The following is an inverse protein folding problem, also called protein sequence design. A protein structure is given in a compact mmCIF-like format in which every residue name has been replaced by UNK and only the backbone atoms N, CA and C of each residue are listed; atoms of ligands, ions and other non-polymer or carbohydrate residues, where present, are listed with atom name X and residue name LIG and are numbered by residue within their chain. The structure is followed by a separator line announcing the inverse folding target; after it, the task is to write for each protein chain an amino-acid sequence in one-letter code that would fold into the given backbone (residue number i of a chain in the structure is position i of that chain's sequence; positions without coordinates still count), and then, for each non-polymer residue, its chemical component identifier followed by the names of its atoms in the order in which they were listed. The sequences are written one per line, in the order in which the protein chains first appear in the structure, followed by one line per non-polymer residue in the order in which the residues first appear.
data_IF_058735948359
#
_entry.id   IF_058735948359
#
_cell.length_a   1.000
_cell.length_b   1.000
_cell.length_c   1.000
_cell.angle_alpha   90.00
_cell.angle_beta   90.00
_cell.angle_gamma   90.00
#
_symmetry.space_group_name_H-M   'P 1'
#
loop_
_entity.id
_entity.type
_entity.pdbx_description
1 polymer ?
#
# COMPACT_ATOMS: atom_id res chain seq x y z
N UNK A 1 10.55 -20.85 -1.96
CA UNK A 1 9.85 -21.18 -3.20
C UNK A 1 9.61 -22.84 -2.67
N UNK A 2 8.36 -23.22 -3.37
CA UNK A 2 8.06 -24.43 -3.67
C UNK A 2 8.25 -24.74 -4.84
N UNK A 3 8.02 -26.60 -5.08
CA UNK A 3 7.89 -27.08 -6.03
C UNK A 3 7.06 -28.33 -6.05
N UNK A 4 5.96 -28.39 -6.68
CA UNK A 4 4.80 -29.27 -6.87
C UNK A 4 5.62 -30.80 -7.71
N UNK A 5 6.33 -31.59 -7.18
CA UNK A 5 7.01 -32.92 -7.34
C UNK A 5 6.20 -34.03 -7.71
N UNK A 6 4.94 -34.00 -6.83
CA UNK A 6 3.95 -35.18 -6.56
C UNK A 6 2.78 -35.09 -7.85
N UNK A 7 2.50 -33.75 -7.26
CA UNK A 7 0.65 -33.62 -8.41
C UNK A 7 0.78 -32.07 -8.20
N UNK A 8 0.44 -31.63 -9.55
CA UNK A 8 -0.90 -30.30 -9.34
C UNK A 8 -1.59 -30.14 -8.09
N UNK A 9 -1.22 -28.79 -7.60
CA UNK A 9 -1.98 -28.41 -6.13
C UNK A 9 -3.48 -27.55 -6.39
N UNK A 10 -3.21 -27.39 -8.14
CA UNK A 10 -4.39 -26.53 -8.67
C UNK A 10 -4.75 -26.70 -10.18
N UNK A 11 -5.67 -26.76 -9.99
CA UNK A 11 -6.45 -26.92 -11.97
C UNK A 11 -5.59 -26.07 -12.96
N UNK A 12 -4.57 -26.46 -13.76
CA UNK A 12 -3.65 -25.81 -14.60
C UNK A 12 -4.42 -25.96 -16.31
N UNK A 13 -4.97 -25.14 -16.02
CA UNK A 13 -6.44 -25.37 -17.92
C UNK A 13 -5.32 -24.32 -18.45
N UNK A 14 -6.10 -24.54 -19.79
CA UNK A 14 -5.21 -23.71 -20.64
C UNK A 14 -5.77 -22.01 -20.81
N UNK A 15 -6.89 -21.61 -20.11
CA UNK A 15 -7.43 -20.62 -20.08
C UNK A 15 -6.33 -19.85 -18.45
N UNK A 16 -5.55 -18.69 -18.66
CA UNK A 16 -4.83 -18.30 -17.77
C UNK A 16 -6.06 -17.40 -16.46
N UNK A 17 -6.77 -16.58 -16.75
CA UNK A 17 -7.56 -16.21 -15.78
C UNK A 17 -8.63 -17.21 -14.98
N UNK A 18 -8.52 -18.86 -14.76
CA UNK A 18 -9.08 -19.32 -14.82
C UNK A 18 -7.84 -20.27 -13.72
N UNK A 19 -6.93 -20.32 -14.25
CA UNK A 19 -5.52 -20.94 -13.49
C UNK A 19 -5.24 -19.99 -12.27
N UNK A 20 -5.13 -18.27 -12.39
CA UNK A 20 -5.07 -17.23 -11.71
C UNK A 20 -5.93 -17.25 -10.36
N UNK A 21 -6.93 -17.65 -11.06
CA UNK A 21 -8.09 -17.41 -10.09
C UNK A 21 -8.06 -18.62 -8.67
N UNK A 22 -7.53 -19.85 -8.96
CA UNK A 22 -7.50 -20.95 -8.18
C UNK A 22 -5.81 -21.15 -7.35
N UNK A 23 -5.05 -20.37 -8.20
CA UNK A 23 -3.84 -20.45 -7.27
C UNK A 23 -4.04 -19.23 -6.65
N UNK A 24 -4.57 -18.23 -6.43
CA UNK A 24 -4.52 -17.02 -5.69
C UNK A 24 -5.47 -17.74 -4.35
N UNK A 25 -6.23 -18.46 -4.88
CA UNK A 25 -7.37 -19.20 -3.73
C UNK A 25 -6.16 -20.67 -2.67
N UNK A 26 -5.31 -20.66 -4.03
CA UNK A 26 -4.68 -21.68 -2.93
C UNK A 26 -3.60 -21.27 -2.32
N UNK A 27 -3.08 -20.41 -2.56
CA UNK A 27 -2.50 -19.33 -1.76
C UNK A 27 -2.75 -18.81 -0.23
N UNK A 28 -3.64 -18.33 -0.34
CA UNK A 28 -4.51 -17.76 0.71
C UNK A 28 -5.22 -18.63 1.70
N UNK A 29 -4.91 -20.51 1.69
CA UNK A 29 -5.62 -21.33 2.25
C UNK A 29 -4.38 -22.24 2.58
N UNK A 30 -3.18 -22.21 1.78
CA UNK A 30 -2.02 -23.25 1.97
C UNK A 30 -0.82 -23.07 2.19
N UNK A 31 -0.60 -21.46 1.44
CA UNK A 31 0.94 -20.66 1.46
C UNK A 31 1.21 -19.62 2.95
N UNK A 32 2.00 -20.06 3.58
CA UNK A 32 2.66 -19.49 4.95
C UNK A 32 3.38 -18.82 5.23
N UNK A 33 4.14 -18.88 4.05
CA UNK A 33 4.97 -18.19 3.94
C UNK A 33 4.59 -16.61 3.74
N UNK A 34 5.00 -15.55 4.30
CA UNK A 34 5.03 -13.69 4.00
C UNK A 34 5.78 -13.58 2.42
N UNK A 35 5.06 -13.28 1.66
CA UNK A 35 5.60 -12.66 0.44
C UNK A 35 4.42 -11.25 0.35
N UNK A 36 5.43 -10.65 -0.78
CA UNK A 36 4.60 -9.29 -0.99
C UNK A 36 4.18 -9.85 -2.19
N UNK A 37 4.29 -10.65 -2.85
CA UNK A 37 3.49 -11.49 -4.37
C UNK A 37 3.89 -12.68 -4.39
N UNK A 38 2.94 -13.58 -4.86
CA UNK A 38 3.46 -14.98 -5.34
C UNK A 38 2.95 -15.47 -6.91
N UNK A 39 4.08 -16.02 -7.44
CA UNK A 39 3.93 -16.13 -8.58
C UNK A 39 3.96 -17.76 -9.12
N UNK A 40 3.22 -18.51 -9.91
CA UNK A 40 2.82 -19.59 -10.15
C UNK A 40 3.93 -19.84 -11.55
N UNK A 41 5.02 -20.71 -11.86
CA UNK A 41 5.46 -21.17 -13.33
C UNK A 41 4.70 -22.31 -13.98
N UNK A 42 4.00 -22.14 -15.03
CA UNK A 42 3.36 -23.07 -15.41
C UNK A 42 4.02 -24.12 -16.64
N UNK A 43 4.51 -25.32 -16.58
CA UNK A 43 4.80 -25.94 -17.43
C UNK A 43 3.90 -25.96 -18.60
N UNK A 44 2.64 -25.28 -18.21
CA UNK A 44 1.51 -26.05 -20.08
C UNK A 44 2.06 -24.74 -20.21
N UNK A 45 1.31 -24.14 -21.43
CA UNK A 45 1.60 -22.87 -22.63
C UNK A 45 -0.06 -22.49 -22.38
N UNK A 46 -0.44 -21.77 -22.45
CA UNK A 46 -1.79 -20.91 -22.17
C UNK A 46 -2.54 -20.89 -23.54
N UNK A 47 -3.49 -20.79 -24.08
CA UNK A 47 -4.63 -20.58 -25.18
C UNK A 47 -4.90 -19.05 -25.46
N UNK A 48 -3.99 -18.30 -25.44
CA UNK A 48 -3.98 -16.97 -24.54
C UNK A 48 -3.37 -16.36 -25.43
N UNK A 49 -3.67 -14.67 -26.07
CA UNK A 49 -2.65 -14.37 -26.61
C UNK A 49 -1.03 -13.45 -25.99
N UNK A 50 -0.80 -14.10 -24.50
CA UNK A 50 -0.14 -13.94 -23.43
C UNK A 50 0.86 -14.52 -22.71
N UNK A 51 1.37 -14.92 -22.73
CA UNK A 51 2.54 -15.76 -21.87
C UNK A 51 2.24 -15.69 -20.09
N UNK A 52 1.44 -14.63 -19.74
CA UNK A 52 1.29 -14.51 -18.73
C UNK A 52 -0.03 -13.61 -18.21
N UNK A 53 -0.56 -14.20 -16.85
CA UNK A 53 -1.98 -12.90 -16.32
C UNK A 53 -1.38 -13.08 -14.99
N UNK A 54 -1.88 -11.76 -14.31
CA UNK A 54 -1.47 -11.13 -12.38
C UNK A 54 -2.81 -9.91 -12.57
N UNK A 55 -3.26 -9.82 -11.47
CA UNK A 55 -3.97 -9.27 -10.87
C UNK A 55 -3.49 -7.45 -10.38
N UNK A 56 -3.94 -6.58 -11.48
CA UNK A 56 -3.79 -5.10 -11.56
C UNK A 56 -4.16 -4.65 -10.56
N UNK A 57 -2.96 -4.18 -9.95
CA UNK A 57 -2.64 -3.22 -8.25
C UNK A 57 -2.85 -4.61 -6.85
N UNK A 58 -2.72 -5.46 -7.70
CA UNK A 58 -2.51 -6.69 -6.53
C UNK A 58 -1.31 -6.93 -5.91
N UNK A 59 -0.69 -6.35 -5.56
CA UNK A 59 0.52 -6.28 -5.02
C UNK A 59 0.77 -6.26 -3.29
N UNK A 60 0.86 -6.71 -2.03
CA UNK A 60 0.88 -7.04 -0.99
C UNK A 60 -0.50 -7.40 -0.40
N UNK A 61 -1.47 -7.34 -1.27
CA UNK A 61 -2.77 -8.51 -1.04
C UNK A 61 -2.52 -9.71 -0.77
N UNK A 62 -3.22 -10.78 -0.31
CA UNK A 62 -2.84 -12.13 0.20
C UNK A 62 -3.57 -12.77 -0.67
N UNK A 63 -5.03 -12.40 -1.33
CA UNK A 63 -5.74 -12.55 -1.96
C UNK A 63 -5.66 -12.04 -3.85
N UNK A 64 -5.35 -11.11 -4.15
CA UNK A 64 -4.65 -10.61 -5.46
C UNK A 64 -3.32 -10.26 -5.91
N UNK A 65 -1.93 -10.28 -4.40
CA UNK A 65 -1.05 -10.39 -5.23
C UNK A 65 -0.16 -11.22 -5.66
N UNK A 66 -0.48 -11.60 -6.97
CA UNK A 66 -0.28 -12.79 -7.58
C UNK A 66 -0.21 -12.85 -9.01
N UNK A 67 0.56 -13.80 -9.70
CA UNK A 67 0.27 -13.70 -11.71
C UNK A 67 0.42 -15.33 -11.51
N UNK A 68 0.22 -15.59 -12.67
CA UNK A 68 0.91 -17.42 -13.57
C UNK A 68 1.51 -16.89 -14.77
N UNK A 69 2.72 -17.73 -14.91
CA UNK A 69 3.71 -17.29 -16.13
C UNK A 69 3.76 -19.04 -16.63
N UNK A 70 4.15 -18.53 -17.92
CA UNK A 70 4.18 -20.13 -18.58
C UNK A 70 5.71 -20.05 -18.06
N UNK A 71 6.04 -21.28 -17.82
CA UNK A 71 7.67 -21.37 -17.77
C UNK A 71 7.91 -21.89 -19.25
N UNK A 72 9.65 -21.80 -19.80
CA UNK A 72 10.31 -22.18 -20.45
C UNK A 72 11.51 -21.28 -21.00
N UNK A 73 11.55 -20.80 -21.83
CA UNK A 73 13.14 -20.28 -22.02
C UNK A 73 13.69 -19.17 -20.88
N UNK A 74 14.27 -18.99 -20.57
CA UNK A 74 14.89 -17.67 -19.50
C UNK A 74 14.65 -16.49 -19.50
N UNK A 75 14.84 -16.14 -20.97
CA UNK A 75 14.52 -14.99 -21.04
C UNK A 75 13.15 -13.98 -21.33
N UNK A 76 12.70 -15.01 -22.28
CA UNK A 76 11.09 -14.73 -22.45
C UNK A 76 10.28 -14.72 -21.76
N UNK A 77 10.80 -15.76 -20.43
CA UNK A 77 10.06 -16.23 -18.70
C UNK A 77 10.27 -14.29 -17.98
N UNK A 78 11.24 -14.36 -18.53
CA UNK A 78 11.96 -13.17 -17.30
C UNK A 78 10.98 -12.04 -17.95
N UNK A 79 10.82 -12.11 -19.16
CA UNK A 79 9.81 -10.86 -19.51
C UNK A 79 8.42 -10.96 -19.21
N UNK A 80 8.14 -11.64 -19.17
CA UNK A 80 6.59 -12.13 -18.94
C UNK A 80 6.86 -12.14 -17.04
N UNK A 81 7.09 -12.29 -16.70
CA UNK A 81 7.63 -12.27 -14.85
C UNK A 81 7.42 -11.19 -14.58
N UNK A 82 8.41 -10.16 -15.37
CA UNK A 82 8.29 -8.61 -15.36
C UNK A 82 6.77 -8.26 -15.68
N UNK A 83 6.54 -8.59 -16.57
CA UNK A 83 4.84 -8.21 -17.01
C UNK A 83 3.77 -8.40 -15.53
N UNK A 84 3.53 -9.61 -15.30
CA UNK A 84 2.91 -10.41 -14.38
C UNK A 84 3.17 -8.96 -12.72
N UNK A 85 4.52 -8.81 -12.99
CA UNK A 85 4.94 -8.04 -11.72
C UNK A 85 4.65 -6.82 -12.08
N UNK A 86 4.86 -6.03 -13.09
CA UNK A 86 3.96 -4.63 -13.46
C UNK A 86 2.87 -4.84 -13.20
N UNK A 87 1.66 -5.58 -13.87
CA UNK A 87 0.43 -5.40 -13.14
C UNK A 87 0.36 -5.24 -11.59
N UNK A 88 0.92 -6.17 -11.14
CA UNK A 88 0.53 -6.27 -9.69
C UNK A 88 1.16 -4.77 -9.52
N UNK A 89 1.76 -4.07 -10.02
CA UNK A 89 2.29 -2.80 -9.49
C UNK A 89 1.48 -1.80 -10.05
N UNK A 90 0.41 -1.90 -10.82
CA UNK A 90 -0.58 -0.76 -11.13
C UNK A 90 -0.09 -0.41 -12.55
N UNK A 91 0.92 -0.88 -13.55
CA UNK A 91 1.23 -0.64 -14.44
C UNK A 91 0.24 -1.74 -15.89
N UNK A 92 -0.42 -0.70 -16.38
CA UNK A 92 -1.10 -1.86 -17.75
C UNK A 92 -0.15 -2.16 -18.98
N UNK A 93 -1.33 -2.82 -19.58
CA UNK A 93 -0.45 -2.74 -20.95
C UNK A 93 -0.78 -1.98 -22.16
N UNK A 94 -0.34 -1.82 -23.20
CA UNK A 94 -0.46 -0.80 -24.22
C UNK A 94 -1.40 -0.15 -23.95
N UNK A 95 -2.09 0.91 -24.05
CA UNK A 95 -3.00 1.81 -24.70
C UNK A 95 -2.49 2.54 -25.59
N UNK A 96 -3.12 2.33 -27.22
CA UNK A 96 -2.98 3.74 -28.12
C UNK A 96 -3.79 4.94 -26.82
N UNK A 97 -3.08 5.45 -26.33
CA UNK A 97 -4.05 6.63 -25.97
C UNK A 97 -3.81 8.03 -27.12
N UNK A 98 -5.58 8.65 -27.80
CA UNK A 98 -6.33 8.88 -28.52
C UNK A 98 -5.05 9.78 -28.99
N UNK A 99 -4.22 10.56 -28.53
CA UNK A 99 -2.92 12.04 -28.49
C UNK A 99 -1.41 10.99 -29.30
N UNK A 100 -1.62 10.72 -30.38
CA UNK A 100 -0.06 10.79 -31.06
C UNK A 100 0.91 11.40 -29.92
N UNK A 101 1.41 11.27 -29.34
CA UNK A 101 3.21 11.89 -28.74
C UNK A 101 3.32 11.80 -27.26
N UNK A 102 2.10 10.88 -26.46
CA UNK A 102 2.35 11.15 -25.30
C UNK A 102 3.13 9.99 -24.50
N UNK A 103 2.80 8.43 -24.97
CA UNK A 103 3.19 7.69 -24.39
C UNK A 103 4.19 6.63 -25.62
N UNK A 104 5.40 7.02 -25.11
CA UNK A 104 7.09 6.63 -26.02
C UNK A 104 7.81 6.10 -25.41
N UNK A 105 7.79 4.71 -25.92
CA UNK A 105 9.09 3.51 -25.46
C UNK A 105 10.08 4.33 -25.86
N UNK A 106 11.22 4.17 -24.96
CA UNK A 106 12.68 4.95 -25.37
C UNK A 106 13.00 3.90 -26.26
N UNK A 107 12.60 2.81 -26.61
CA UNK A 107 13.82 1.56 -27.06
C UNK A 107 12.89 1.41 -28.53
N UNK A 108 12.18 1.76 -29.50
CA UNK A 108 11.87 1.65 -30.31
C UNK A 108 12.01 0.46 -31.30
N UNK A 109 13.29 0.19 -31.30
CA UNK A 109 13.41 -1.75 -31.62
C UNK A 109 13.66 -2.67 -30.97
N UNK A 110 13.56 -2.76 -29.47
CA UNK A 110 13.40 -4.10 -28.46
C UNK A 110 12.33 -3.85 -28.39
N UNK A 111 11.47 -2.68 -28.01
CA UNK A 111 9.81 -2.35 -27.47
C UNK A 111 10.05 -2.24 -26.08
N UNK A 112 8.83 -2.15 -25.50
CA UNK A 112 8.96 -1.79 -23.96
C UNK A 112 8.32 -3.04 -23.21
N UNK A 113 8.55 -3.26 -21.93
CA UNK A 113 8.11 -4.49 -21.30
C UNK A 113 6.63 -5.01 -20.71
N UNK A 114 5.78 -3.71 -21.34
CA UNK A 114 4.70 -3.69 -21.34
C UNK A 114 3.84 -3.82 -22.47
N UNK A 115 4.42 -4.03 -23.60
CA UNK A 115 3.93 -4.07 -24.35
C UNK A 115 3.87 -5.55 -25.42
N UNK A 116 3.50 -5.95 -26.51
CA UNK A 116 3.15 -7.17 -26.91
C UNK A 116 4.79 -8.10 -26.93
N UNK A 117 5.24 -8.78 -26.72
CA UNK A 117 6.35 -9.54 -26.47
C UNK A 117 6.34 -10.08 -28.03
N UNK A 118 7.63 -10.07 -28.87
CA UNK A 118 7.95 -9.93 -29.81
C UNK A 118 9.72 -11.22 -30.12
N UNK A 119 9.83 -11.24 -30.61
CA UNK A 119 11.18 -12.11 -31.04
C UNK A 119 12.12 -11.38 -29.95
N UNK A 120 12.28 -9.80 -30.51
CA UNK A 120 13.41 -9.04 -29.26
C UNK A 120 12.67 -8.72 -28.05
N UNK A 121 13.60 -9.15 -27.37
CA UNK A 121 13.56 -9.10 -25.89
C UNK A 121 13.74 -7.43 -25.01
N UNK A 122 12.28 -6.78 -24.88
CA UNK A 122 12.28 -6.00 -24.51
C UNK A 122 13.66 -5.64 -23.27
N UNK A 123 13.95 -4.38 -22.68
CA UNK A 123 14.67 -4.57 -21.13
C UNK A 123 13.99 -3.18 -20.55
N UNK A 124 13.16 -2.12 -21.19
CA UNK A 124 12.46 -0.72 -20.57
C UNK A 124 11.25 -0.88 -20.58
N UNK A 125 10.82 -0.38 -19.26
CA UNK A 125 9.91 0.05 -19.14
C UNK A 125 9.35 1.62 -20.09
N UNK A 126 7.93 1.74 -20.77
CA UNK A 126 7.54 2.81 -21.03
C UNK A 126 7.44 3.72 -20.16
N UNK A 127 7.20 5.33 -20.72
CA UNK A 127 7.08 6.42 -19.83
C UNK A 127 5.44 6.08 -18.91
N UNK A 128 4.72 6.09 -20.10
CA UNK A 128 3.48 5.78 -18.72
C UNK A 128 3.69 4.63 -18.27
N UNK A 129 4.23 3.62 -18.34
CA UNK A 129 3.94 2.81 -17.43
C UNK A 129 4.50 3.24 -15.77
N UNK A 130 6.00 3.98 -16.49
CA UNK A 130 6.52 4.50 -14.73
C UNK A 130 5.03 5.81 -14.31
N UNK A 131 5.10 6.46 -15.03
CA UNK A 131 3.57 7.16 -14.78
C UNK A 131 2.34 6.05 -14.02
N UNK A 132 2.19 5.29 -14.39
CA UNK A 132 0.77 4.84 -13.87
C UNK A 132 1.56 4.37 -12.24
N UNK A 133 2.84 3.16 -12.20
CA UNK A 133 3.22 2.73 -10.95
C UNK A 133 3.47 4.02 -10.11
N UNK A 134 4.25 5.35 -10.23
CA UNK A 134 4.49 6.34 -9.53
C UNK A 134 2.82 6.53 -8.99
N UNK A 135 1.74 7.11 -9.71
CA UNK A 135 0.38 7.07 -9.49
C UNK A 135 -0.16 5.85 -8.66
N UNK A 136 -0.12 4.93 -8.51
CA UNK A 136 -0.01 3.92 -7.85
C UNK A 136 0.07 3.90 -6.69
N UNK A 137 1.71 4.24 -6.37
CA UNK A 137 2.52 4.73 -4.92
C UNK A 137 1.40 5.50 -4.26
N UNK A 138 1.90 6.89 -4.98
CA UNK A 138 0.90 8.17 -4.70
C UNK A 138 -0.70 7.84 -4.16
N UNK A 139 -0.88 6.86 -4.87
CA UNK A 139 -2.38 6.66 -4.01
C UNK A 139 -3.02 5.99 -2.89
N UNK A 140 -1.58 5.76 -2.34
CA UNK A 140 -0.88 4.87 -1.25
C UNK A 140 -1.08 3.25 -1.47
N UNK A 141 -1.15 2.57 -2.38
CA UNK A 141 -0.32 1.26 -3.19
C UNK A 141 0.80 1.02 -2.52
N UNK A 142 1.17 -0.47 -2.59
CA UNK A 142 2.49 -1.06 -2.37
C UNK A 142 3.15 -1.11 -1.04
N UNK A 143 2.06 -0.59 0.27
CA UNK A 143 2.72 -0.41 1.46
C UNK A 143 3.55 -1.66 1.84
N UNK A 144 3.92 -2.58 1.45
CA UNK A 144 4.65 -3.95 1.78
C UNK A 144 5.47 -3.76 0.98
N UNK A 145 5.94 -3.00 0.28
CA UNK A 145 7.45 -2.63 -0.87
C UNK A 145 8.64 -2.10 -0.36
N UNK A 146 8.80 -1.40 1.02
CA UNK A 146 9.59 -0.59 2.02
C UNK A 146 9.87 -1.38 2.90
N UNK A 147 10.32 -2.50 2.59
CA UNK A 147 10.88 -2.72 3.61
C UNK A 147 12.09 -4.24 3.25
N UNK A 148 12.99 -3.83 3.64
CA UNK A 148 14.59 -4.22 2.92
C UNK A 148 14.81 -5.81 3.47
N UNK A 149 14.96 -6.79 2.29
CA UNK A 149 15.08 -8.48 2.89
C UNK A 149 16.46 -8.25 3.84
N UNK A 150 16.44 -9.49 4.71
CA UNK A 150 17.86 -9.05 5.79
C UNK A 150 18.18 -11.41 5.09
N UNK A 151 18.08 -11.84 4.49
CA UNK A 151 17.76 -13.14 4.28
C UNK A 151 17.13 -13.55 2.50
N UNK A 152 18.22 -13.73 1.72
CA UNK A 152 18.17 -14.10 0.77
C UNK A 152 18.50 -15.84 0.78
N UNK A 153 17.85 -15.92 -0.61
CA UNK A 153 17.94 -17.74 -0.90
C UNK A 153 18.84 -18.30 -1.25
N UNK A 154 19.80 -17.22 -2.12
CA UNK A 154 21.28 -18.04 -2.55
C UNK A 154 22.70 -17.60 -1.31
N UNK A 155 23.45 -17.70 -1.27
CA UNK A 155 24.83 -17.58 -0.69
C UNK A 155 24.89 -16.37 -0.60
N UNK A 156 25.65 -15.54 0.69
CA UNK A 156 26.02 -14.17 0.58
C UNK A 156 26.90 -13.24 0.10
N UNK A 157 26.49 -12.18 -1.02
CA UNK A 157 27.65 -11.77 -2.55
C UNK A 157 27.31 -10.29 -1.51
N UNK A 158 28.90 -9.61 -0.98
CA UNK A 158 29.15 -8.78 -0.92
C UNK A 158 29.17 -7.49 -2.07
N UNK A 159 28.29 -6.58 -1.92
CA UNK A 159 28.48 -5.89 -3.08
C UNK A 159 26.74 -5.86 -3.90
N UNK A 160 25.99 -6.62 -3.61
CA UNK A 160 24.55 -7.04 -4.21
C UNK A 160 23.61 -6.03 -3.41
N UNK A 161 24.20 -5.49 -2.05
CA UNK A 161 23.27 -4.22 -1.90
C UNK A 161 22.46 -4.51 -1.03
N UNK A 162 22.23 -5.82 -0.03
CA UNK A 162 21.93 -6.68 0.77
C UNK A 162 22.27 -6.70 2.19
N UNK A 163 22.16 -6.57 3.09
CA UNK A 163 23.21 -7.11 4.66
C UNK A 163 22.71 -8.73 4.67
N UNK A 164 23.96 -9.41 4.66
CA UNK A 164 23.47 -10.69 4.45
C UNK A 164 23.50 -11.07 5.78
N UNK A 165 23.97 -12.24 6.36
CA UNK A 165 24.86 -13.29 6.84
C UNK A 165 26.25 -13.32 6.89
N UNK A 166 26.93 -12.33 8.07
CA UNK A 166 28.86 -12.05 7.40
C UNK A 166 29.04 -11.12 7.35
N UNK A 167 28.07 -10.01 7.00
CA UNK A 167 28.27 -8.49 6.85
C UNK A 167 27.84 -7.33 7.54
N UNK A 168 28.39 -6.35 7.97
CA UNK A 168 27.88 -5.17 8.67
C UNK A 168 27.06 -3.67 7.83
N UNK A 169 27.49 -4.17 6.67
CA UNK A 169 27.21 -3.08 5.35
C UNK A 169 27.22 -3.44 3.69
N UNK A 170 25.94 -3.31 3.31
CA UNK A 170 26.25 -3.65 1.65
C UNK A 170 25.60 -1.91 0.78
N UNK A 171 26.59 -1.20 0.24
CA UNK A 171 26.14 -0.47 0.03
C UNK A 171 25.90 -0.27 -1.39
N UNK A 172 25.91 -1.69 -2.43
CA UNK A 172 25.94 -1.67 -3.63
C UNK A 172 27.02 -1.83 -4.56
N UNK A 173 27.42 -2.45 -5.65
CA UNK A 173 28.74 -2.06 -6.56
C UNK A 173 28.61 -0.84 -7.00
N UNK A 174 27.38 -0.08 -7.53
CA UNK A 174 27.58 1.25 -8.23
C UNK A 174 26.84 2.22 -7.86
N UNK A 175 25.90 2.11 -5.92
CA UNK A 175 25.43 3.25 -5.56
C UNK A 175 26.81 3.50 -4.46
N UNK A 176 27.39 2.53 -4.24
CA UNK A 176 28.71 2.83 -3.17
C UNK A 176 29.20 4.07 -2.99
N UNK A 177 29.59 4.45 -4.77
CA UNK A 177 30.21 5.47 -5.38
C UNK A 177 29.24 7.27 -4.76
N UNK A 178 27.96 6.93 -4.12
CA UNK A 178 26.75 7.87 -4.63
C UNK A 178 26.66 8.09 -3.03
N UNK A 179 26.83 6.70 -2.08
CA UNK A 179 25.59 6.95 -0.88
C UNK A 179 26.61 5.71 -0.14
N UNK A 180 27.10 5.84 0.87
CA UNK A 180 27.64 4.70 2.01
C UNK A 180 28.76 3.82 1.56
N UNK A 181 29.82 4.48 0.46
CA UNK A 181 30.89 4.01 0.86
C UNK A 181 32.54 4.64 1.09
N UNK A 182 32.10 6.03 2.17
CA UNK A 182 33.10 6.52 2.87
C UNK A 182 32.59 5.85 4.59
N UNK A 183 31.73 4.81 4.35
CA UNK A 183 31.36 4.28 5.57
C UNK A 183 30.94 3.14 5.32
N UNK A 184 31.48 2.55 4.42
CA UNK A 184 31.79 0.89 4.28
C UNK A 184 32.43 0.29 3.33
N UNK A 185 33.51 -0.63 3.68
CA UNK A 185 34.56 -0.99 3.26
C UNK A 185 34.69 -2.49 3.37
N UNK A 186 34.47 -3.52 1.90
CA UNK A 186 34.58 -5.25 1.81
C UNK A 186 33.36 -5.18 2.91
N UNK A 187 32.25 -4.92 2.88
CA UNK A 187 31.32 -5.12 3.23
C UNK A 187 31.62 -5.44 4.72
N UNK A 188 32.36 -4.78 5.39
CA UNK A 188 32.48 -3.91 7.13
C UNK A 188 31.73 -2.49 7.39
N UNK A 189 31.72 -2.21 8.27
CA UNK A 189 31.76 -0.53 8.43
C UNK A 189 33.30 0.15 8.50
N UNK A 190 33.36 1.14 8.55
CA UNK A 190 34.56 1.94 8.80
C UNK A 190 34.81 2.67 10.01
N UNK A 191 35.76 2.60 10.87
CA UNK A 191 35.95 3.46 12.02
C UNK A 191 35.01 3.73 12.28
N UNK A 192 34.25 4.30 13.48
CA UNK A 192 33.18 5.46 13.95
C UNK A 192 32.01 5.67 12.80
N UNK A 193 32.09 4.44 11.84
CA UNK A 193 30.62 4.20 11.56
C UNK A 193 29.60 3.01 12.16
N UNK A 194 28.34 3.86 11.95
CA UNK A 194 27.16 3.01 12.90
C UNK A 194 25.92 2.68 11.88
N UNK A 195 25.97 3.16 10.19
CA UNK A 195 25.59 2.77 9.03
C UNK A 195 26.10 3.41 7.85
N UNK A 196 25.61 2.16 7.17
CA UNK A 196 26.79 2.65 5.58
C UNK A 196 25.31 3.30 4.66
N UNK A 197 23.81 3.18 4.18
CA UNK A 197 22.64 4.02 3.26
C UNK A 197 21.64 3.66 4.34
N UNK A 198 20.62 4.36 3.36
CA UNK A 198 19.60 4.41 3.98
C UNK A 198 19.00 5.69 4.59
N UNK A 199 17.71 5.96 4.57
CA UNK A 199 16.88 7.52 4.44
C UNK A 199 17.06 7.70 6.04
N UNK A 200 17.62 6.55 7.21
CA UNK A 200 17.81 7.67 8.25
C UNK A 200 19.51 7.31 8.70
N UNK A 201 20.01 7.12 7.51
CA UNK A 201 21.78 6.88 7.47
C UNK A 201 22.15 8.75 7.17
N UNK A 202 22.77 9.03 7.79
CA UNK A 202 23.55 10.57 7.58
C UNK A 202 24.90 10.50 7.87
N UNK A 203 26.00 10.38 7.30
CA UNK A 203 26.94 11.08 7.79
C UNK A 203 27.66 9.57 8.28
N UNK A 204 27.20 8.84 7.86
CA UNK A 204 27.82 7.12 8.90
C UNK A 204 27.07 6.72 9.93
N UNK A 205 26.08 7.92 10.69
CA UNK A 205 25.63 7.77 11.51
C UNK A 205 24.26 7.66 11.89
N UNK A 206 23.65 7.10 12.48
CA UNK A 206 22.05 7.02 12.60
C UNK A 206 21.50 8.50 12.70
N UNK A 207 20.03 8.83 11.78
CA UNK A 207 19.53 9.88 12.15
C UNK A 207 19.21 9.59 13.51
N UNK A 208 18.51 11.13 14.30
CA UNK A 208 17.85 11.21 15.50
C UNK A 208 16.75 10.61 15.65
N UNK A 209 16.27 9.92 16.60
CA UNK A 209 14.84 9.38 16.80
C UNK A 209 13.65 10.51 16.15
N UNK A 210 12.48 10.12 15.81
CA UNK A 210 11.88 11.29 15.27
C UNK A 210 12.18 12.24 13.88
N UNK A 211 13.30 12.02 13.25
CA UNK A 211 13.76 12.51 12.01
C UNK A 211 12.34 11.72 10.93
N UNK A 212 11.73 12.38 10.41
CA UNK A 212 10.83 11.93 9.05
C UNK A 212 12.08 11.37 8.13
N UNK A 213 11.51 10.46 7.91
CA UNK A 213 11.94 9.76 6.92
C UNK A 213 10.82 9.09 5.14
N UNK A 214 10.00 9.18 5.40
CA UNK A 214 9.15 9.34 4.43
C UNK A 214 7.84 10.04 4.99
N UNK A 215 7.14 10.99 4.25
CA UNK A 215 6.47 11.56 4.23
C UNK A 215 4.49 10.76 3.66
N UNK A 216 3.01 11.56 4.43
CA UNK A 216 2.14 10.38 3.85
C UNK A 216 1.75 11.10 2.75
N UNK A 217 1.38 10.18 1.65
CA UNK A 217 0.81 10.00 0.40
C UNK A 217 -0.04 10.71 0.12
N UNK A 218 -0.93 10.62 1.12
CA UNK A 218 -3.01 11.01 1.36
C UNK A 218 -3.48 10.56 2.50
N UNK A 219 -4.83 10.86 2.82
CA UNK A 219 -5.43 11.13 4.01
C UNK A 219 -5.41 9.59 4.71
N UNK A 220 -4.94 8.97 3.95
CA UNK A 220 -5.26 7.21 4.37
C UNK A 220 -3.93 7.04 4.90
N UNK A 221 -2.54 7.21 4.85
CA UNK A 221 -1.55 7.06 5.18
C UNK A 221 -1.04 7.76 6.33
N UNK A 222 0.25 7.32 6.88
CA UNK A 222 0.92 7.80 7.85
C UNK A 222 2.50 8.02 7.78
N UNK A 223 3.33 9.03 8.15
CA UNK A 223 4.10 9.67 7.79
C UNK A 223 5.10 8.73 9.14
N UNK A 224 6.89 8.10 8.60
CA UNK A 224 7.07 7.30 9.03
C UNK A 224 8.50 8.25 9.27
N UNK A 225 8.63 8.15 10.41
CA UNK A 225 10.05 8.45 11.54
C UNK A 225 10.99 7.41 11.56
N UNK A 226 12.65 8.03 11.77
CA UNK A 226 13.73 7.14 12.07
C UNK A 226 13.69 6.56 13.26
N UNK A 227 13.85 6.14 13.87
CA UNK A 227 14.02 4.87 15.11
C UNK A 227 14.99 5.35 15.88
N UNK A 228 16.66 5.95 15.28
CA UNK A 228 17.27 6.49 16.54
C UNK A 228 18.28 5.09 15.75
N UNK A 229 18.17 4.19 16.05
CA UNK A 229 18.95 2.84 16.05
C UNK A 229 18.94 2.05 14.75
N UNK A 230 18.45 2.69 13.51
CA UNK A 230 18.58 1.80 12.07
C UNK A 230 18.96 2.62 11.26
N UNK A 231 19.43 2.30 10.09
CA UNK A 231 20.12 2.90 9.24
C UNK A 231 18.59 2.92 8.13
N UNK A 232 17.45 2.25 7.85
CA UNK A 232 16.36 1.94 7.12
C UNK A 232 15.45 2.65 7.45
N UNK A 233 14.53 3.16 6.81
CA UNK A 233 12.92 4.02 7.13
C UNK A 233 12.69 2.84 7.76
N UNK A 234 11.47 2.92 8.79
CA UNK A 234 10.55 1.75 9.18
C UNK A 234 9.43 1.23 7.78
N UNK A 235 9.26 -0.04 8.11
CA UNK A 235 8.37 -0.23 7.44
C UNK A 235 7.20 0.40 7.26
N UNK A 236 7.04 0.42 6.17
CA UNK A 236 5.50 1.90 5.26
C UNK A 236 4.14 0.92 6.18
N UNK A 237 3.41 1.89 6.93
CA UNK A 237 2.33 1.48 7.53
C UNK A 237 1.16 2.70 6.96
N UNK A 238 0.17 2.21 7.26
CA UNK A 238 -1.31 3.11 6.83
C UNK A 238 -2.41 2.90 7.91
N UNK A 239 -3.40 4.17 7.67
CA UNK A 239 -4.49 3.61 8.77
C UNK A 239 -5.69 2.74 8.18
N UNK A 240 -5.94 2.15 9.71
CA UNK A 240 -6.57 0.70 9.31
C UNK A 240 -7.78 1.32 8.30
N UNK A 241 -8.21 0.35 7.69
CA UNK A 241 -8.82 0.07 7.00
C UNK A 241 -10.78 0.57 7.62
N UNK A 242 -11.52 1.44 7.33
CA UNK A 242 -12.84 1.94 7.82
C UNK A 242 -12.62 3.59 7.83
N UNK A 243 -11.42 4.06 8.20
CA UNK A 243 -10.86 5.45 8.06
C UNK A 243 -11.73 6.28 7.49
N UNK A 244 -12.31 7.61 7.81
CA UNK A 244 -12.86 8.39 6.61
C UNK A 244 -11.76 9.22 5.66
N UNK A 245 -11.79 9.55 5.10
CA UNK A 245 -10.89 10.34 3.99
C UNK A 245 -11.56 11.45 3.08
N UNK A 246 -10.92 12.00 2.30
CA UNK A 246 -11.27 13.09 1.31
C UNK A 246 -12.65 13.92 1.84
N UNK A 247 -12.24 14.55 2.85
CA UNK A 247 -13.54 15.24 3.77
C UNK A 247 -14.76 14.50 4.17
N UNK A 248 -14.24 13.56 4.51
CA UNK A 248 -15.67 12.46 4.73
C UNK A 248 -16.47 11.56 3.76
N UNK A 249 -15.81 12.11 2.88
CA UNK A 249 -16.73 11.25 1.48
C UNK A 249 -16.33 10.54 1.06
N UNK A 250 -15.15 9.73 1.33
CA UNK A 250 -13.91 8.39 1.41
C UNK A 250 -14.00 7.48 2.30
N UNK A 251 -13.85 6.37 2.32
CA UNK A 251 -13.05 5.28 3.27
C UNK A 251 -11.46 4.57 2.92
N UNK A 252 -11.13 5.01 3.33
CA UNK A 252 -9.82 3.89 3.65
C UNK A 252 -9.68 2.46 3.37
N UNK A 253 -9.06 2.06 2.52
CA UNK A 253 -8.93 0.70 2.37
C UNK A 253 -7.57 -0.05 1.62
N UNK A 254 -6.94 -0.69 2.27
CA UNK A 254 -5.39 -1.44 1.78
C UNK A 254 -4.78 0.26 1.92
N UNK A 255 -4.76 1.48 2.40
CA UNK A 255 -3.95 2.28 2.41
C UNK A 255 -4.44 3.33 1.03
N UNK A 256 -5.91 3.24 0.60
CA UNK A 256 -6.08 4.12 -0.22
C UNK A 256 -6.99 4.64 -0.02
N UNK A 257 -7.61 5.81 -0.08
CA UNK A 257 -9.16 6.64 -0.40
C UNK A 257 -10.25 5.63 -1.52
N UNK A 258 -11.38 5.54 -0.86
CA UNK A 258 -12.16 4.87 -1.75
C UNK A 258 -13.61 5.59 -2.25
N UNK A 259 -14.00 6.14 -2.94
CA UNK A 259 -14.95 6.65 -3.56
C UNK A 259 -15.40 6.54 -4.86
N UNK A 260 -16.59 6.46 -4.74
CA UNK A 260 -17.13 6.27 -6.59
C UNK A 260 -16.79 7.58 -7.21
N UNK A 261 -16.91 8.73 -6.75
CA UNK A 261 -16.42 9.69 -7.82
C UNK A 261 -15.28 9.24 -7.87
N UNK A 262 -14.11 9.15 -7.47
CA UNK A 262 -12.52 9.21 -7.71
C UNK A 262 -12.73 7.64 -8.81
N UNK A 263 -13.58 6.70 -8.79
CA UNK A 263 -13.25 5.75 -9.42
C UNK A 263 -13.63 5.80 -10.83
N UNK A 264 -15.80 6.87 -10.78
CA UNK A 264 -15.69 6.99 -12.07
C UNK A 264 -14.84 8.49 -12.86
N UNK A 265 -14.20 8.75 -12.21
CA UNK A 265 -12.78 9.98 -12.59
C UNK A 265 -11.64 9.38 -13.46
N UNK A 266 -11.37 7.77 -12.57
CA UNK A 266 -10.29 7.35 -12.94
C UNK A 266 -10.74 6.49 -14.08
N UNK A 267 -11.85 5.75 -14.63
CA UNK A 267 -12.42 5.29 -15.00
C UNK A 267 -13.03 6.00 -16.60
N UNK A 268 -13.47 6.84 -16.57
CA UNK A 268 -14.29 7.57 -17.25
C UNK A 268 -14.36 9.02 -17.14
N UNK A 269 -13.37 9.91 -16.34
CA UNK A 269 -12.96 11.20 -16.62
C UNK A 269 -14.36 12.06 -15.94
N UNK A 270 -15.07 11.39 -15.37
CA UNK A 270 -16.41 11.92 -14.95
C UNK A 270 -16.72 11.70 -13.64
N UNK A 271 -17.70 12.38 -12.92
CA UNK A 271 -17.76 12.20 -11.24
C UNK A 271 -19.16 11.02 -11.34
N UNK A 272 -19.39 10.09 -9.83
CA UNK A 272 -20.34 9.51 -9.72
C UNK A 272 -21.80 10.24 -10.14
N UNK A 273 -22.69 9.34 -10.41
CA UNK A 273 -24.25 9.62 -11.05
C UNK A 273 -24.70 9.95 -9.54
N UNK A 274 -26.13 10.60 -9.32
CA UNK A 274 -26.57 10.75 -7.83
C UNK A 274 -27.39 9.42 -7.82
N UNK A 275 -27.28 8.79 -6.10
CA UNK A 275 -28.18 7.84 -5.26
C UNK A 275 -29.07 7.34 -6.07
N UNK A 276 -29.79 8.48 -6.71
CA UNK A 276 -31.25 8.08 -7.00
C UNK A 276 -31.33 7.57 -8.70
N UNK A 277 -30.12 7.40 -9.33
CA UNK A 277 -29.20 6.49 -10.15
C UNK A 277 -29.15 5.11 -9.74
N UNK A 278 -28.61 5.02 -8.52
CA UNK A 278 -28.17 3.48 -8.21
C UNK A 278 -30.31 2.93 -7.58
N UNK A 279 -30.17 3.60 -7.07
CA UNK A 279 -31.46 3.40 -6.24
C UNK A 279 -32.92 2.70 -7.03
N UNK A 280 -32.56 3.89 -8.94
CA UNK A 280 -33.79 2.80 -9.55
C UNK A 280 -32.74 1.47 -9.80
N UNK A 281 -32.15 1.74 -10.74
CA UNK A 281 -30.94 0.81 -11.67
C UNK A 281 -31.07 -0.36 -11.37
N UNK A 282 -29.70 -0.03 -10.21
CA UNK A 282 -29.27 -1.94 -8.75
C UNK A 282 -30.53 -2.39 -8.80
N UNK A 283 -31.91 -2.10 -8.39
CA UNK A 283 -33.10 -2.79 -8.11
C UNK A 283 -33.65 -3.48 -9.06
N UNK A 284 -33.38 -3.12 -11.01
CA UNK A 284 -34.04 -3.79 -11.78
C UNK A 284 -32.77 -5.17 -11.87
N UNK A 285 -31.86 -5.09 -11.78
CA UNK A 285 -31.26 -6.62 -11.95
C UNK A 285 -30.91 -7.14 -13.36
N UNK A 286 -30.74 -5.82 -14.22
CA UNK A 286 -30.53 -6.14 -15.54
C UNK A 286 -28.79 -5.72 -16.15
N UNK A 287 -28.60 -6.01 -17.56
CA UNK A 287 -27.13 -5.33 -17.41
C UNK A 287 -27.35 -3.94 -17.11
N UNK A 288 -28.09 -3.20 -17.13
CA UNK A 288 -28.06 -1.67 -16.85
C UNK A 288 -28.06 -1.38 -15.76
N UNK A 289 -28.06 -2.21 -14.59
CA UNK A 289 -28.30 -1.77 -12.91
C UNK A 289 -28.74 -3.30 -12.28
N UNK A 290 -27.41 -4.16 -11.47
CA UNK A 290 -27.36 -5.43 -11.10
C UNK A 290 -26.07 -5.18 -9.60
N UNK A 291 -26.38 -6.56 -8.87
CA UNK A 291 -25.20 -6.78 -7.93
C UNK A 291 -24.73 -7.82 -8.62
N UNK A 292 -23.73 -7.62 -9.50
CA UNK A 292 -23.03 -8.91 -10.55
C UNK A 292 -24.45 -9.92 -11.30
N UNK A 293 -23.31 -11.19 -11.60
CA UNK A 293 -23.90 -12.03 -11.87
C UNK A 293 -24.28 -13.30 -10.89
N UNK A 294 -25.26 -13.99 -11.28
CA UNK A 294 -25.78 -14.77 -10.63
C UNK A 294 -25.16 -16.13 -10.54
N UNK A 295 -24.47 -16.64 -9.52
CA UNK A 295 -23.09 -18.18 -9.68
C UNK A 295 -23.64 -19.44 -10.06
N UNK A 296 -25.25 -19.00 -10.19
CA UNK A 296 -25.95 -20.85 -10.96
C UNK A 296 -25.68 -20.23 -12.56
N UNK A 297 -25.53 -18.83 -13.31
CA UNK A 297 -25.49 -18.44 -14.44
C UNK A 297 -26.81 -17.57 -15.32
N UNK A 298 -27.95 -17.64 -14.03
CA UNK A 298 -29.16 -17.30 -14.15
C UNK A 298 -29.24 -15.98 -14.62
N UNK A 299 -28.75 -15.37 -14.68
CA UNK A 299 -28.39 -13.68 -15.38
C UNK A 299 -28.06 -13.01 -14.32
N UNK A 300 -28.43 -11.50 -14.08
CA UNK A 300 -28.15 -10.57 -13.42
C UNK A 300 -29.07 -10.48 -12.33
N UNK A 301 -27.83 -10.32 -10.95
CA UNK A 301 -28.86 -10.13 -9.47
C UNK A 301 -29.30 -8.94 -9.19
N UNK A 302 -30.77 -9.15 -8.96
CA UNK A 302 -31.80 -7.68 -8.75
C UNK A 302 -30.56 -7.56 -7.15
N UNK A 303 -30.18 -6.14 -6.82
CA UNK A 303 -29.47 -5.38 -5.84
C UNK A 303 -30.80 -5.46 -4.46
N UNK A 304 -30.46 -6.02 -3.30
CA UNK A 304 -31.09 -5.35 -2.09
C UNK A 304 -31.40 -4.24 -2.13
N UNK A 305 -32.33 -3.00 -1.92
CA UNK A 305 -32.33 -1.73 -0.88
C UNK A 305 -31.09 -1.43 -0.47
N UNK A 306 -30.38 -1.79 0.76
CA UNK A 306 -28.92 -1.57 0.95
C UNK A 306 -28.19 -1.65 0.47
N UNK A 307 -27.83 -3.00 -0.50
CA UNK A 307 -26.94 -3.13 -1.45
C UNK A 307 -26.52 -2.32 -3.04
N UNK A 308 -27.60 -1.13 -3.00
CA UNK A 308 -28.15 -0.58 -4.25
C UNK A 308 -26.60 0.35 -4.44
N UNK A 309 -25.79 0.87 -3.48
CA UNK A 309 -24.75 1.44 -3.56
C UNK A 309 -23.17 0.75 -3.78
N UNK A 310 -22.96 -0.67 -3.65
CA UNK A 310 -22.26 -1.36 -3.97
C UNK A 310 -22.64 -1.98 -5.17
N UNK A 311 -23.24 -2.48 -5.90
CA UNK A 311 -24.12 -2.89 -7.53
C UNK A 311 -22.92 -1.97 -8.26
N UNK A 312 -23.65 -2.02 -9.83
CA UNK A 312 -23.06 -1.33 -10.99
C UNK A 312 -22.66 -0.12 -10.67
N UNK A 313 -21.77 0.63 -11.03
CA UNK A 313 -21.18 2.06 -10.92
C UNK A 313 -21.80 2.62 -12.11
N UNK A 314 -22.50 3.67 -11.38
CA UNK A 314 -22.94 4.55 -12.44
C UNK A 314 -22.60 6.02 -12.31
N UNK A 315 -22.14 6.76 -13.14
CA UNK A 315 -21.01 8.18 -13.72
C UNK A 315 -22.27 8.90 -14.80
N UNK A 316 -21.57 10.00 -14.70
CA UNK A 316 -22.13 11.53 -15.49
C UNK A 316 -21.41 11.63 -16.41
N UNK A 317 -22.41 12.11 -17.55
CA UNK A 317 -22.43 12.24 -18.72
C UNK A 317 -21.06 11.74 -19.74
N UNK A 318 -20.80 10.27 -19.72
CA UNK A 318 -20.23 9.33 -20.08
C UNK A 318 -20.05 9.56 -21.80
N UNK A 319 -19.20 9.58 -22.39
CA UNK A 319 -19.03 10.26 -23.65
C UNK A 319 -18.37 9.01 -24.45
N UNK A 320 -18.11 7.75 -23.90
CA UNK A 320 -17.37 6.86 -24.68
C UNK A 320 -15.61 6.86 -24.66
N UNK A 321 -15.50 4.93 -24.77
CA UNK A 321 -14.22 4.41 -24.17
C UNK A 321 -13.64 4.66 -22.63
N UNK A 322 -13.54 3.75 -22.23
CA UNK A 322 -12.72 3.67 -20.58
C UNK A 322 -11.86 4.02 -20.64
N UNK A 323 -11.23 4.93 -20.11
CA UNK A 323 -9.40 5.01 -19.89
C UNK A 323 -8.45 3.72 -19.58
N UNK A 324 -9.38 2.41 -18.91
CA UNK A 324 -8.68 1.61 -18.51
C UNK A 324 -9.90 0.10 -18.96
N UNK A 325 -9.27 -0.75 -19.15
CA UNK A 325 -10.23 -1.99 -19.28
C UNK A 325 -10.70 -1.89 -21.46
N UNK A 326 -10.85 -2.69 -21.85
CA UNK A 326 -12.20 -3.17 -22.57
C UNK A 326 -13.49 -2.97 -22.21
N UNK A 327 -14.34 -2.22 -22.67
CA UNK A 327 -15.67 -2.10 -22.93
C UNK A 327 -16.37 -3.28 -23.29
N UNK A 328 -16.72 -4.13 -22.48
CA UNK A 328 -17.95 -4.84 -22.64
C UNK A 328 -19.23 -4.82 -22.93
N UNK A 329 -19.89 -5.09 -23.95
CA UNK A 329 -21.41 -4.80 -24.00
C UNK A 329 -21.38 -3.00 -24.63
N UNK A 330 -22.79 -2.95 -24.68
CA UNK A 330 -23.18 -1.69 -24.93
C UNK A 330 -23.09 -0.88 -23.48
N UNK A 331 -23.00 0.62 -23.40
CA UNK A 331 -22.54 1.64 -22.39
C UNK A 331 -24.21 1.90 -21.82
N UNK A 332 -24.70 1.40 -21.08
CA UNK A 332 -25.99 2.19 -19.93
C UNK A 332 -26.16 3.67 -20.49
N UNK A 333 -26.96 4.43 -20.88
CA UNK A 333 -27.74 5.20 -20.32
C UNK A 333 -28.94 5.84 -20.37
N UNK A 334 -29.28 6.49 -19.55
CA UNK A 334 -30.45 6.46 -18.68
C UNK A 334 -30.49 8.24 -18.34
N UNK A 335 -31.80 8.84 -18.47
CA UNK A 335 -32.07 9.84 -18.18
C UNK A 335 -32.99 10.14 -17.22
N UNK A 336 -33.12 10.26 -15.85
CA UNK A 336 -34.43 10.36 -14.93
C UNK A 336 -34.45 11.78 -14.55
N UNK A 337 -35.76 12.06 -14.41
CA UNK A 337 -36.46 13.45 -14.23
C UNK A 337 -36.79 13.11 -12.43
N UNK A 338 -36.01 13.68 -11.87
CA UNK A 338 -36.39 13.70 -10.23
C UNK A 338 -35.94 15.01 -9.65
N UNK A 339 -37.10 15.21 -8.64
CA UNK A 339 -36.84 16.75 -8.09
C UNK A 339 -36.69 18.19 -9.11
N UNK A 340 -37.60 18.46 -9.93
CA UNK A 340 -37.21 19.62 -10.77
C UNK A 340 -35.39 19.76 -11.68
N UNK A 341 -34.63 18.42 -11.68
CA UNK A 341 -33.62 18.07 -12.26
C UNK A 341 -33.62 16.91 -12.95
N UNK A 342 -32.80 17.05 -14.00
CA UNK A 342 -32.27 15.64 -15.02
C UNK A 342 -31.33 15.27 -14.25
N UNK A 343 -31.28 14.30 -14.13
CA UNK A 343 -30.03 13.10 -13.49
C UNK A 343 -28.95 12.24 -14.30
N UNK A 344 -28.01 12.44 -14.83
CA UNK A 344 -27.86 11.54 -15.85
C UNK A 344 -27.09 10.19 -15.25
N UNK A 345 -27.92 8.94 -15.71
CA UNK A 345 -27.04 7.72 -15.25
C UNK A 345 -26.15 6.59 -16.30
N UNK A 346 -25.19 7.01 -16.37
CA UNK A 346 -24.32 6.40 -17.35
C UNK A 346 -23.37 5.22 -16.79
N UNK A 347 -23.57 4.54 -17.16
CA UNK A 347 -22.08 2.91 -16.73
C UNK A 347 -22.10 2.04 -17.70
N UNK A 348 -21.14 1.38 -17.57
CA UNK A 348 -20.41 -0.13 -18.44
C UNK A 348 -19.61 -0.78 -17.88
N UNK A 349 -19.61 -1.82 -18.35
CA UNK A 349 -18.39 -3.07 -17.93
C UNK A 349 -17.25 -2.68 -18.52
N UNK A 350 -15.86 -2.18 -17.71
CA UNK A 350 -14.87 -2.38 -18.11
C UNK A 350 -14.07 -3.25 -17.64
N UNK A 351 -13.59 -3.77 -18.70
CA UNK A 351 -12.88 -5.32 -18.17
C UNK A 351 -11.74 -5.08 -18.52
N UNK A 352 -10.64 -5.11 -17.05
CA UNK A 352 -9.48 -5.64 -17.43
C UNK A 352 -8.92 -6.91 -17.56
N UNK A 353 -7.71 -7.01 -18.14
CA UNK A 353 -6.89 -8.27 -18.61
C UNK A 353 -6.79 -9.68 -17.61
N UNK A 354 -6.99 -9.16 -16.25
CA UNK A 354 -7.37 -10.14 -15.21
C UNK A 354 -8.76 -10.51 -15.04
N UNK A 355 -9.59 -9.84 -15.83
CA UNK A 355 -11.09 -10.54 -15.67
C UNK A 355 -11.73 -9.22 -15.03
N UNK A 356 -10.94 -8.24 -14.14
CA UNK A 356 -11.44 -7.41 -12.92
C UNK A 356 -12.77 -6.64 -13.96
N UNK A 357 -13.78 -6.79 -13.53
CA UNK A 357 -14.51 -5.77 -14.02
C UNK A 357 -14.56 -4.22 -13.22
N UNK A 358 -13.97 -3.29 -13.63
CA UNK A 358 -14.38 -1.97 -12.79
C UNK A 358 -15.58 -1.74 -13.19
N UNK A 359 -16.36 -2.64 -13.31
CA UNK A 359 -17.77 -1.53 -13.67
C UNK A 359 -18.78 -1.60 -12.85
N UNK A 360 -17.91 -2.58 -11.81
CA UNK A 360 -18.57 -2.07 -10.23
C UNK A 360 -17.68 -1.33 -9.48
N UNK A 361 -18.80 -1.00 -8.76
CA UNK A 361 -18.61 -0.36 -7.61
C UNK A 361 -17.61 -1.17 -6.68
N UNK A 362 -15.99 -0.30 -6.15
CA UNK A 362 -14.65 -1.08 -5.38
C UNK A 362 -15.04 -1.65 -3.60
N UNK A 363 -14.56 -2.49 -3.51
CA UNK A 363 -14.52 -3.01 -1.96
C UNK A 363 -14.23 -1.81 -1.33
N UNK A 364 -14.64 -1.64 -0.26
CA UNK A 364 -14.35 -0.47 0.22
C UNK A 364 -14.84 0.78 0.37
N UNK A 365 -15.78 1.20 -0.74
CA UNK A 365 -16.24 2.18 -0.90
C UNK A 365 -17.55 2.96 0.08
N UNK A 366 -17.86 3.44 0.48
CA UNK A 366 -18.58 3.81 1.37
C UNK A 366 -20.16 3.83 0.59
N UNK A 367 -21.06 2.84 1.32
CA UNK A 367 -22.61 2.90 0.96
C UNK A 367 -23.24 3.49 1.99
N UNK A 368 -23.12 3.80 3.23
CA UNK A 368 -23.78 4.56 4.10
C UNK A 368 -22.86 4.97 5.31
N UNK A 369 -23.79 5.41 6.38
CA UNK A 369 -23.23 6.19 7.68
C UNK A 369 -22.47 4.40 7.97
N UNK A 370 -21.03 4.72 8.68
CA UNK A 370 -20.49 3.41 8.99
C UNK A 370 -20.50 2.23 8.33
N UNK A 371 -20.76 2.33 7.60
CA UNK A 371 -21.16 0.91 6.30
C UNK A 371 -20.08 0.95 5.01
N UNK A 372 -19.40 0.16 4.47
CA UNK A 372 -18.58 -0.21 3.31
C UNK A 372 -19.29 -1.14 2.21
N UNK A 373 -18.62 -1.17 1.04
CA UNK A 373 -19.04 -2.62 0.19
C UNK A 373 -18.21 -3.18 0.23
N UNK A 374 -18.77 -4.77 -0.25
CA UNK A 374 -17.58 -6.00 0.05
C UNK A 374 -18.23 -6.72 -0.83
N UNK A 375 -17.61 -7.48 -1.87
CA UNK A 375 -18.53 -8.34 -2.47
C UNK A 375 -20.04 -8.00 -3.05
N UNK A 376 -20.05 -6.45 -3.22
CA UNK A 376 -21.57 -6.20 -3.90
C UNK A 376 -22.51 -5.89 -2.71
N UNK A 377 -21.80 -6.11 -1.92
CA UNK A 377 -22.95 -6.07 -0.80
C UNK A 377 -22.30 -4.74 0.54
N UNK A 378 -23.47 -4.12 1.26
CA UNK A 378 -23.12 -2.70 1.96
C UNK A 378 -23.28 -3.91 3.15
N UNK A 379 -21.45 -3.86 3.94
CA UNK A 379 -22.03 -4.18 5.43
C UNK A 379 -20.85 -3.36 6.50
N UNK A 380 -21.57 -3.23 8.05
CA UNK A 380 -20.66 -2.59 8.68
C UNK A 380 -19.49 -2.46 8.21
N UNK A 381 -18.53 -1.39 9.17
CA UNK A 381 -17.39 -1.21 9.06
C UNK A 381 -16.85 -2.71 10.04
N UNK A 382 -17.60 -2.46 10.92
CA UNK A 382 -17.42 -3.63 12.03
C UNK A 382 -16.62 -4.65 11.18
N UNK A 383 -17.53 -5.35 10.31
CA UNK A 383 -17.54 -6.65 9.49
C UNK A 383 -16.02 -7.05 8.96
N UNK A 384 -15.46 -5.89 8.60
CA UNK A 384 -14.27 -6.05 8.18
C UNK A 384 -12.88 -6.77 9.00
N UNK A 385 -13.30 -7.72 9.96
CA UNK A 385 -12.38 -7.62 11.04
C UNK A 385 -11.49 -6.87 11.53
N UNK A 386 -11.92 -6.00 11.41
CA UNK A 386 -10.62 -4.59 11.90
C UNK A 386 -10.45 -4.53 13.10
N UNK A 387 -8.44 -4.14 12.78
CA UNK A 387 -8.23 -5.20 14.15
C UNK A 387 -8.20 -4.20 15.16
N UNK A 388 -8.99 -4.27 16.41
CA UNK A 388 -8.63 -3.13 17.40
C UNK A 388 -7.49 -2.88 18.40
N UNK A 389 -7.15 -2.14 19.17
CA UNK A 389 -6.35 -1.75 19.94
C UNK A 389 -6.53 -1.63 21.68
N UNK A 390 -5.58 -1.83 22.27
CA UNK A 390 -6.44 -1.85 23.29
C UNK A 390 -5.95 -0.16 24.07
N UNK A 391 -7.40 0.20 24.52
CA UNK A 391 -7.53 1.88 24.55
C UNK A 391 -8.60 2.23 23.70
N UNK A 392 -8.94 1.61 22.51
CA UNK A 392 -9.84 1.68 22.06
C UNK A 392 -11.40 1.29 22.46
N UNK A 393 -12.13 2.15 22.34
CA UNK A 393 -13.62 2.37 22.81
C UNK A 393 -14.48 3.06 22.35
N UNK A 394 -15.40 2.74 21.65
CA UNK A 394 -16.44 3.76 20.67
C UNK A 394 -16.92 4.98 21.47
N UNK A 395 -16.58 6.23 21.20
CA UNK A 395 -15.41 6.58 19.96
C UNK A 395 -14.39 7.00 20.22
N UNK A 396 -13.96 7.25 21.50
CA UNK A 396 -12.37 6.69 21.55
C UNK A 396 -11.46 6.10 20.87
N UNK A 397 -10.82 6.09 19.55
CA UNK A 397 -10.01 5.66 19.08
C UNK A 397 -8.62 5.81 19.78
N UNK A 398 -7.39 5.11 20.00
CA UNK A 398 -6.41 5.04 20.88
C UNK A 398 -6.13 6.00 22.01
N UNK A 399 -7.49 6.06 23.10
CA UNK A 399 -7.81 7.19 23.89
C UNK A 399 -7.93 8.64 23.53
N UNK A 400 -8.16 8.64 22.11
CA UNK A 400 -8.62 10.05 21.29
C UNK A 400 -7.02 10.79 21.30
N UNK A 401 -5.77 10.31 21.08
CA UNK A 401 -4.69 10.58 21.08
C UNK A 401 -3.71 9.78 20.57
N UNK A 402 -4.66 8.66 19.03
CA UNK A 402 -4.10 7.95 17.85
C UNK A 402 -4.37 7.55 16.75
N UNK A 403 -3.96 6.80 16.39
CA UNK A 403 -4.47 6.42 14.78
C UNK A 403 -4.13 4.65 15.17
N UNK A 404 -4.74 3.94 14.25
CA UNK A 404 -4.38 2.28 13.88
C UNK A 404 -4.04 2.12 13.19
N UNK A 405 -2.81 1.57 12.82
CA UNK A 405 -2.15 1.01 12.01
C UNK A 405 -3.05 -0.03 11.51
N UNK A 406 -2.83 -0.63 10.52
CA UNK A 406 -3.53 -1.72 9.45
C UNK A 406 -2.82 -2.78 10.12
N UNK A 407 -1.60 -2.78 10.05
CA UNK A 407 -0.85 -4.29 9.98
C UNK A 407 -0.14 -4.75 11.64
N UNK A 408 -0.63 -3.92 12.48
CA UNK A 408 -0.19 -4.60 14.03
C UNK A 408 -1.09 -4.35 15.28
N UNK A 409 -2.57 -3.76 14.78
CA UNK A 409 -3.15 -3.66 16.01
C UNK A 409 -2.16 -2.70 17.20
N UNK A 410 -1.73 -1.65 16.60
CA UNK A 410 -1.06 -0.62 17.58
C UNK A 410 -1.41 0.36 17.04
N UNK A 411 -1.63 1.34 18.32
CA UNK A 411 -1.74 2.95 18.15
C UNK A 411 -0.91 3.49 17.78
N UNK A 412 -0.53 4.46 17.16
CA UNK A 412 0.29 5.41 16.82
C UNK A 412 -0.20 6.78 17.64
N UNK A 413 0.21 7.13 18.90
CA UNK A 413 -0.02 8.23 19.86
C UNK A 413 0.95 9.32 18.65
N UNK A 414 -0.14 10.49 18.45
CA UNK A 414 0.29 11.75 18.40
C UNK A 414 0.08 12.71 19.78
N UNK A 415 0.89 12.77 20.31
CA UNK A 415 1.15 13.46 21.41
C UNK A 415 2.22 14.71 21.20
N UNK A 416 1.61 15.84 21.60
CA UNK A 416 1.93 16.81 22.14
C UNK A 416 3.21 16.79 23.92
N UNK A 417 4.07 16.13 23.94
CA UNK A 417 4.71 16.19 24.86
C UNK A 417 4.65 16.95 26.22
N UNK A 418 3.39 16.56 27.00
CA UNK A 418 2.75 17.50 28.56
C UNK A 418 1.75 16.93 28.74
N UNK A 419 2.23 15.83 29.95
CA UNK A 419 1.08 15.45 30.62
C UNK A 419 1.70 14.13 31.19
N UNK A 420 1.60 13.94 32.85
CA UNK A 420 1.98 12.78 33.74
C UNK A 420 0.86 11.37 33.38
N UNK A 421 1.21 10.70 32.09
CA UNK A 421 0.70 9.62 32.21
C UNK A 421 1.49 8.06 32.33
N UNK A 422 0.74 7.29 33.07
CA UNK A 422 1.63 6.05 33.27
C UNK A 422 1.48 4.96 31.98
N UNK A 423 2.45 5.10 31.57
CA UNK A 423 3.31 4.09 30.35
C UNK A 423 3.40 2.57 31.02
N UNK A 424 2.31 2.04 30.67
CA UNK A 424 2.22 0.34 30.51
C UNK A 424 1.74 -0.40 29.42
N UNK A 425 3.04 -0.91 28.72
CA UNK A 425 2.53 -1.32 27.27
C UNK A 425 2.35 -0.06 26.30
N UNK A 426 3.61 0.44 25.44
CA UNK A 426 3.07 1.21 24.18
C UNK A 426 4.34 1.54 23.39
N UNK A 427 4.53 1.06 22.22
CA UNK A 427 5.80 0.46 21.20
C UNK A 427 6.17 1.61 20.65
N UNK A 428 5.38 3.05 20.43
CA UNK A 428 6.13 4.51 19.98
C UNK A 428 4.76 5.15 19.65
N UNK A 429 5.87 6.27 20.69
CA UNK A 429 5.86 7.56 20.61
C UNK A 429 5.74 8.88 20.06
N UNK A 430 5.54 9.20 19.03
CA UNK A 430 5.57 10.49 18.35
C UNK A 430 5.55 11.74 19.55
N UNK A 431 7.28 12.32 19.68
CA UNK A 431 7.19 12.93 20.20
C UNK A 431 7.61 14.45 19.52
N UNK A 432 6.85 15.30 18.76
CA UNK A 432 7.23 16.61 18.23
C UNK A 432 8.05 17.12 19.54
N UNK A 433 9.00 17.68 19.15
CA UNK A 433 9.93 18.35 20.07
C UNK A 433 9.23 19.61 19.88
N UNK A 434 8.83 20.23 21.17
CA UNK A 434 8.11 21.62 20.79
C UNK A 434 9.78 22.14 21.84
N UNK A 435 10.82 23.15 21.62
CA UNK A 435 11.21 23.73 22.37
C UNK A 435 10.72 24.89 23.44
N UNK A 436 10.36 24.32 24.77
CA UNK A 436 10.01 25.18 26.16
C UNK A 436 11.15 25.13 26.34
N UNK A 437 12.02 26.31 26.80
CA UNK A 437 13.20 26.44 27.39
C UNK A 437 12.52 26.33 29.22
N UNK A 438 12.31 24.71 29.93
CA UNK A 438 12.29 24.32 31.34
C UNK A 438 13.35 24.91 31.79
N UNK A 439 13.27 25.77 32.39
CA UNK A 439 14.39 26.44 33.20
C UNK A 439 14.62 25.33 34.34
N UNK A 440 15.85 25.35 35.13
CA UNK A 440 15.56 23.85 36.21
C UNK A 440 14.37 24.32 37.47
N UNK A 441 14.04 22.95 37.58
CA UNK A 441 12.45 23.13 38.72
C UNK A 441 13.22 23.33 39.97
N UNK A 442 12.45 24.41 40.76
CA UNK A 442 12.84 24.93 41.89
C UNK A 442 13.43 23.83 43.01
N UNK A 443 12.82 22.43 42.92
CA UNK A 443 13.23 21.73 43.33
C UNK A 443 15.08 21.45 43.94
N UNK A 444 15.64 20.89 42.44
CA UNK A 444 16.56 21.00 42.39
C UNK A 444 17.84 22.25 43.23
N UNK A 445 17.58 23.55 43.34
CA UNK A 445 17.52 24.30 43.93
C UNK A 445 17.84 24.27 45.31
N UNK A 446 17.28 23.78 45.66
CA UNK A 446 16.90 23.81 47.20
C UNK A 446 17.69 22.56 48.31
N UNK A 447 17.66 21.23 46.79
CA UNK A 447 18.71 20.11 47.53
C UNK A 447 20.81 20.49 47.51
N UNK A 448 20.78 22.01 46.33
CA UNK A 448 21.85 22.00 46.20
C UNK A 448 22.17 23.15 47.28
N UNK A 449 21.40 24.06 48.02
CA UNK A 449 21.77 24.62 48.43
C UNK A 449 21.70 24.43 50.11
N UNK A 450 20.91 23.51 50.55
CA UNK A 450 21.04 22.62 51.76
C UNK A 450 22.58 21.74 51.63
N UNK A 451 23.10 21.00 50.95
CA UNK A 451 24.15 20.68 50.61
C UNK A 451 25.51 21.57 50.95
N UNK A 452 25.39 22.91 50.36
CA UNK A 452 26.17 23.65 50.07
C UNK A 452 26.06 24.39 51.41
N UNK A 453 25.23 24.59 51.98
CA UNK A 453 24.82 25.36 53.84
C UNK A 453 25.89 24.37 54.54
N UNK A 454 25.62 22.98 54.65
CA UNK A 454 25.92 22.03 55.28
C UNK A 454 27.68 21.88 55.03
N UNK A 455 28.23 21.90 53.67
CA UNK A 455 29.63 21.75 53.35
C UNK A 455 30.54 22.86 54.17
N UNK A 456 29.86 24.32 53.94
CA UNK A 456 30.29 26.08 54.78
C UNK A 456 30.29 25.82 56.06
N UNK A 457 28.95 25.09 56.86
CA UNK A 457 29.08 24.80 58.30
C UNK A 457 30.57 24.10 58.01
N UNK A 458 30.68 22.98 57.77
CA UNK A 458 31.73 21.73 58.67
C UNK A 458 33.15 22.16 58.25
N UNK A 459 33.01 23.45 56.83
CA UNK A 459 34.21 23.71 56.73
C UNK A 459 34.80 25.31 57.87
N UNK A 460 33.63 25.78 58.19
CA UNK A 460 33.94 26.92 59.25
C UNK A 460 34.16 26.19 61.17
N UNK A 461 33.73 25.56 61.11
CA UNK A 461 33.74 24.33 62.20
C UNK A 461 34.90 23.61 62.59
N UNK A 462 35.23 23.25 61.26
CA UNK A 462 36.95 22.23 60.51
C UNK A 462 38.07 23.87 60.96
N UNK A 463 37.07 24.39 60.60
CA UNK A 463 38.94 25.59 60.25
C UNK A 463 38.85 26.76 61.71
N UNK A 464 37.64 26.13 62.72
CA UNK A 464 38.49 26.92 64.29
C UNK A 464 39.15 25.91 64.78
N UNK A 465 38.53 25.01 64.47
CA UNK A 465 39.61 23.76 65.63
C UNK A 465 41.19 23.89 65.61
N UNK A 466 41.72 24.76 64.66
CA UNK A 466 43.42 24.05 64.20
C UNK A 466 43.83 26.49 64.87
N UNK A 467 43.53 26.74 66.13
CA UNK A 467 44.32 27.83 66.52
C UNK A 467 44.12 27.99 68.02
N UNK A 468 44.52 26.86 69.40
CA UNK A 468 44.90 27.06 70.11
C UNK A 468 45.14 25.89 70.92
N UNK A 469 46.63 25.71 70.59
CA UNK A 469 47.52 25.62 71.57
C UNK A 469 49.23 25.42 70.68
#
# INVERSE_FOLDING_TARGET
METWSAQNMVYVGDDPLTTLRDFMKYRRENIKDKSDAAHLFSGRTFHSARSGTAYIEGICSLTRGGGVNEYGNVGPMAITLCQSLGQNLGMMWNKERATAGDCRCPDPWLGCIMEDTGYYLPRKFSRCSVEEYVRFLQEGGGSCLFNKPTKLLDPPECGNGFVEQGEECDCGSQDCSRAGGACCKKCTLTHDAMCSNGLCCNRCRYEQRGIMCRDAVNDCDVPEMCTGDSSQCPPNVHKLDGYTCDAGQGRCYGGRCKTRDAQCQALWGHNAADRMCYEKLNTEGTEKGNCGQDPSGQGWVQCNKQDVLCGFLLCTNMTIKPRYGDLQGDVTSLTIYHQNKYLDCCGGHAVLEDGSDLGYVEDGTPCGPNMMCLDHRCLPVVTFNLSSCPGSSPPLICSDHGTILSNKSKCLLLSWCGGNYKVSNLTFILCSFCFLSLGPSGTNIIIGSLAGAILLAAIVLGGTGWGFK
#
